data_IF_125677040809
#
_entry.id   IF_125677040809
#
_cell.length_a   1.000
_cell.length_b   1.000
_cell.length_c   1.000
_cell.angle_alpha   90.00
_cell.angle_beta   90.00
_cell.angle_gamma   90.00
#
_symmetry.space_group_name_H-M   'P 1'
#
loop_
_entity.id
_entity.type
_entity.pdbx_description
1 polymer ?
#
# COMPACT_ATOMS: atom_id res chain seq x y z
N UNK A 1 26.96 -20.28 5.69
CA UNK A 1 25.97 -19.78 4.77
C UNK A 1 24.44 -20.02 5.04
N UNK A 2 23.98 -21.57 5.04
CA UNK A 2 22.95 -21.91 5.93
C UNK A 2 23.31 -22.01 7.25
N UNK A 3 24.20 -21.84 8.03
CA UNK A 3 24.66 -21.55 9.65
C UNK A 3 24.39 -20.02 9.33
N UNK A 4 24.73 -18.92 8.28
CA UNK A 4 24.25 -17.62 8.62
C UNK A 4 23.00 -17.60 8.35
N UNK A 5 22.29 -18.79 8.02
CA UNK A 5 20.66 -18.43 7.53
C UNK A 5 19.64 -18.56 8.98
N UNK A 6 20.28 -19.61 9.19
CA UNK A 6 19.62 -19.87 10.60
C UNK A 6 19.76 -19.43 12.08
N UNK A 7 19.86 -17.90 11.92
CA UNK A 7 19.63 -17.50 13.28
C UNK A 7 18.78 -16.56 13.92
N UNK A 8 17.88 -17.56 14.12
CA UNK A 8 16.85 -17.64 15.18
C UNK A 8 17.28 -17.66 16.73
N UNK A 9 17.24 -17.25 17.40
CA UNK A 9 17.46 -17.14 19.29
C UNK A 9 16.91 -18.66 19.35
N UNK A 10 17.39 -19.64 19.92
CA UNK A 10 16.94 -20.90 20.37
C UNK A 10 15.97 -20.66 21.84
N UNK A 11 15.49 -21.55 22.36
CA UNK A 11 14.71 -21.48 23.26
C UNK A 11 16.03 -21.62 24.75
N UNK A 12 16.64 -22.02 24.71
CA UNK A 12 17.56 -21.89 25.76
C UNK A 12 18.37 -20.35 25.31
N UNK A 13 19.05 -19.85 24.45
CA UNK A 13 18.86 -18.34 24.26
C UNK A 13 17.95 -17.58 24.32
N UNK A 14 16.96 -17.57 24.92
CA UNK A 14 15.68 -16.99 25.17
C UNK A 14 15.20 -16.81 26.74
N UNK A 15 15.44 -17.95 26.94
CA UNK A 15 15.28 -18.24 28.46
C UNK A 15 16.52 -17.86 29.27
N UNK A 16 17.71 -18.05 28.86
CA UNK A 16 18.94 -17.41 29.75
C UNK A 16 19.43 -15.82 29.00
N UNK A 17 18.20 -14.81 28.24
CA UNK A 17 18.35 -14.12 28.38
C UNK A 17 17.35 -13.62 29.13
N UNK A 18 15.94 -14.04 29.54
CA UNK A 18 15.13 -13.82 30.41
C UNK A 18 15.71 -14.02 32.04
N UNK A 19 16.48 -14.70 32.13
CA UNK A 19 17.15 -14.72 33.45
C UNK A 19 18.31 -13.65 33.98
N UNK A 20 19.09 -13.45 32.77
CA UNK A 20 20.20 -12.16 32.88
C UNK A 20 19.51 -11.20 32.87
N UNK A 21 18.41 -10.71 32.34
CA UNK A 21 17.70 -9.24 32.18
C UNK A 21 16.47 -9.55 34.00
N UNK A 22 16.38 -10.33 34.54
CA UNK A 22 15.81 -10.36 35.79
C UNK A 22 16.57 -10.53 36.91
N UNK A 23 17.86 -10.80 36.57
CA UNK A 23 19.43 -10.23 37.33
C UNK A 23 19.62 -8.72 37.34
N UNK A 24 19.58 -7.92 36.08
CA UNK A 24 20.08 -6.79 36.11
C UNK A 24 18.85 -5.95 36.80
N UNK A 25 17.36 -6.34 36.73
CA UNK A 25 16.56 -5.70 37.27
C UNK A 25 16.23 -5.83 38.54
N UNK A 26 16.39 -6.82 39.36
CA UNK A 26 15.99 -7.17 40.64
C UNK A 26 17.22 -7.36 41.38
N UNK A 27 18.41 -7.38 40.90
CA UNK A 27 19.84 -7.66 42.06
C UNK A 27 20.88 -6.61 41.81
N UNK A 28 21.05 -6.05 40.10
CA UNK A 28 21.68 -5.03 40.52
C UNK A 28 21.52 -3.66 40.41
N UNK A 29 20.24 -3.53 39.78
CA UNK A 29 19.30 -2.37 40.25
C UNK A 29 18.85 -2.26 41.23
N UNK A 30 19.00 -3.17 42.25
CA UNK A 30 17.92 -3.56 43.52
C UNK A 30 16.27 -3.30 43.68
N UNK A 31 15.79 -3.35 42.76
CA UNK A 31 14.30 -3.66 42.26
C UNK A 31 13.30 -3.04 42.86
N UNK A 32 12.09 -3.15 42.56
CA UNK A 32 10.82 -2.59 43.81
C UNK A 32 10.70 -3.54 45.05
N UNK A 33 10.95 -3.56 46.04
CA UNK A 33 10.56 -4.36 46.87
C UNK A 33 8.94 -4.72 47.43
N UNK A 34 8.19 -4.63 46.28
CA UNK A 34 6.88 -5.05 46.17
C UNK A 34 6.21 -6.17 45.52
N UNK A 35 5.83 -7.61 46.45
CA UNK A 35 5.63 -8.53 45.77
C UNK A 35 4.43 -8.47 44.95
N UNK A 36 3.87 -7.34 44.57
CA UNK A 36 3.23 -7.46 43.13
C UNK A 36 4.19 -6.63 41.93
N UNK A 37 4.87 -5.66 42.40
CA UNK A 37 6.02 -5.19 41.47
C UNK A 37 6.87 -6.04 41.27
N UNK A 38 7.23 -7.29 41.72
CA UNK A 38 8.14 -8.13 41.33
C UNK A 38 7.53 -8.80 40.64
N UNK A 39 5.79 -9.28 40.55
CA UNK A 39 5.55 -10.32 40.09
C UNK A 39 5.13 -9.59 38.42
N UNK A 40 4.71 -8.08 38.83
CA UNK A 40 4.34 -7.53 37.18
C UNK A 40 5.96 -7.18 36.50
N UNK A 41 6.93 -7.55 37.02
CA UNK A 41 8.54 -7.31 36.09
C UNK A 41 8.35 -8.73 35.33
N UNK A 42 8.36 -9.31 36.07
CA UNK A 42 8.31 -10.97 36.10
C UNK A 42 7.14 -11.66 34.84
N UNK A 43 6.16 -11.33 35.16
CA UNK A 43 4.88 -11.49 34.14
C UNK A 43 4.55 -10.77 33.26
N UNK A 44 5.51 -9.58 32.54
CA UNK A 44 4.84 -8.70 31.60
C UNK A 44 6.53 -8.13 31.30
N UNK A 45 7.08 -7.57 31.94
CA UNK A 45 8.19 -6.21 31.66
C UNK A 45 9.05 -6.96 31.18
N UNK A 46 9.94 -7.87 31.46
CA UNK A 46 10.54 -9.09 31.29
C UNK A 46 10.16 -10.04 30.20
N UNK A 47 9.01 -10.58 29.80
CA UNK A 47 8.33 -10.78 28.52
C UNK A 47 8.52 -9.72 27.33
N UNK A 48 8.00 -8.74 27.64
CA UNK A 48 7.80 -7.70 26.82
C UNK A 48 9.51 -6.96 26.23
N UNK A 49 10.18 -7.03 26.95
CA UNK A 49 11.53 -6.72 26.70
C UNK A 49 12.44 -7.88 25.94
N UNK A 50 12.28 -9.12 26.33
CA UNK A 50 12.86 -10.19 25.31
C UNK A 50 11.82 -10.34 24.10
N UNK A 51 10.60 -9.91 24.07
CA UNK A 51 10.29 -9.75 22.36
C UNK A 51 11.08 -8.65 21.81
N UNK A 52 10.67 -7.66 22.67
CA UNK A 52 11.69 -6.59 21.82
C UNK A 52 13.30 -6.90 21.27
N UNK A 53 14.03 -7.24 22.21
CA UNK A 53 15.36 -7.39 21.96
C UNK A 53 15.31 -8.80 20.86
N UNK A 54 14.51 -9.63 20.68
CA UNK A 54 14.61 -10.33 19.93
C UNK A 54 14.16 -10.40 18.56
N UNK A 55 12.59 -9.36 18.47
CA UNK A 55 12.62 -8.30 17.15
C UNK A 55 13.42 -7.60 16.57
N UNK A 56 14.81 -7.44 17.39
CA UNK A 56 15.30 -6.16 17.13
C UNK A 56 16.80 -6.23 17.11
N UNK A 57 16.93 -7.72 16.88
CA UNK A 57 18.22 -8.85 17.11
C UNK A 57 19.42 -8.01 16.70
N UNK A 58 19.50 -7.36 15.60
CA UNK A 58 20.24 -6.75 14.37
C UNK A 58 20.69 -5.46 14.58
N UNK A 59 20.21 -4.58 16.02
CA UNK A 59 19.86 -3.19 16.06
C UNK A 59 20.47 -3.14 17.83
N UNK A 60 20.48 -4.47 18.40
CA UNK A 60 21.18 -4.27 19.94
C UNK A 60 22.10 -3.70 20.35
N UNK A 61 23.22 -2.63 19.38
CA UNK A 61 24.45 -2.38 19.71
C UNK A 61 24.01 -0.43 18.64
N UNK A 62 22.70 -0.32 18.42
CA UNK A 62 22.30 1.04 17.63
C UNK A 62 21.72 1.77 18.76
N UNK A 63 22.27 3.34 18.70
CA UNK A 63 21.95 4.38 19.95
C UNK A 63 20.71 4.43 19.74
N UNK A 64 19.87 4.85 18.82
CA UNK A 64 18.27 5.30 18.31
C UNK A 64 17.60 4.16 18.84
N UNK A 65 18.00 2.28 18.67
CA UNK A 65 17.27 1.28 19.32
C UNK A 65 17.25 1.57 21.37
N UNK A 66 18.72 2.17 21.38
CA UNK A 66 18.80 2.19 23.09
C UNK A 66 18.04 3.52 23.22
N UNK A 67 17.85 4.49 22.60
CA UNK A 67 16.91 5.75 22.96
C UNK A 67 15.35 4.80 23.35
N UNK A 68 14.93 4.56 22.06
CA UNK A 68 13.89 3.44 21.85
C UNK A 68 13.49 2.70 23.29
N UNK A 69 14.51 2.01 24.21
CA UNK A 69 14.45 1.14 24.99
C UNK A 69 14.20 2.24 25.77
N UNK A 70 15.36 3.09 26.07
CA UNK A 70 14.99 3.93 27.07
C UNK A 70 13.61 4.39 27.43
N UNK A 71 13.02 4.77 26.25
CA UNK A 71 11.37 5.69 26.29
C UNK A 71 10.63 4.27 26.77
N UNK A 72 10.67 2.89 26.37
CA UNK A 72 9.63 2.18 27.21
C UNK A 72 9.96 2.02 28.36
N UNK A 73 11.09 1.96 29.15
CA UNK A 73 11.57 2.24 30.43
C UNK A 73 10.57 2.87 31.22
N UNK A 74 10.96 4.33 30.26
CA UNK A 74 10.40 5.02 31.53
C UNK A 74 8.54 5.53 31.66
N UNK A 75 7.84 4.95 30.58
CA UNK A 75 7.00 4.71 30.96
C UNK A 75 6.48 3.19 31.70
N UNK A 76 6.91 2.38 31.72
CA UNK A 76 6.85 1.08 32.94
C UNK A 76 7.53 1.68 33.98
N UNK A 77 8.15 2.55 34.14
CA UNK A 77 8.56 2.63 35.55
C UNK A 77 8.49 3.79 36.56
N UNK A 78 8.25 4.96 35.84
CA UNK A 78 8.29 6.39 36.75
C UNK A 78 9.12 5.98 37.33
N UNK A 79 10.62 6.08 36.60
CA UNK A 79 12.14 6.48 37.16
C UNK A 79 12.00 7.96 36.69
N UNK A 80 12.97 8.65 37.32
CA UNK A 80 13.85 9.81 36.74
C UNK A 80 14.57 9.48 35.48
N UNK A 81 14.68 10.79 34.66
CA UNK A 81 15.08 10.08 33.39
C UNK A 81 16.67 10.03 33.60
N UNK A 82 16.88 10.17 34.63
CA UNK A 82 18.87 10.46 34.13
C UNK A 82 19.22 9.02 35.09
N UNK A 83 18.02 7.70 35.32
CA UNK A 83 18.40 6.99 35.76
C UNK A 83 18.20 5.57 34.85
N UNK A 84 16.87 6.05 33.68
CA UNK A 84 16.79 5.24 32.81
C UNK A 84 17.86 5.49 31.88
N UNK A 85 18.60 5.97 31.78
CA UNK A 85 19.57 6.24 30.28
C UNK A 85 20.40 4.96 30.47
N UNK A 86 21.16 5.07 31.86
CA UNK A 86 21.98 3.62 31.78
C UNK A 86 21.46 2.78 32.09
N UNK A 87 19.96 2.09 33.14
CA UNK A 87 19.79 1.24 32.61
C UNK A 87 19.42 0.22 31.77
N UNK A 88 18.93 1.26 30.75
CA UNK A 88 18.71 0.64 29.59
C UNK A 88 20.14 0.25 28.51
N UNK A 89 20.87 0.72 29.22
CA UNK A 89 22.19 0.67 28.86
C UNK A 89 22.75 -0.85 28.84
N UNK A 90 22.91 -1.23 30.32
CA UNK A 90 22.88 -2.44 31.51
C UNK A 90 22.09 -3.73 30.57
N UNK A 91 20.78 -3.40 30.46
CA UNK A 91 19.84 -4.49 29.92
C UNK A 91 19.87 -4.84 28.66
N UNK A 92 20.79 -4.17 27.92
CA UNK A 92 21.39 -4.47 26.61
C UNK A 92 22.46 -5.47 26.11
N UNK A 93 23.32 -5.05 27.12
CA UNK A 93 24.90 -5.62 27.70
C UNK A 93 24.25 -7.01 27.38
N UNK A 94 23.35 -8.09 28.39
CA UNK A 94 22.91 -9.02 28.67
C UNK A 94 22.23 -10.16 26.52
N UNK A 95 21.70 -8.82 26.19
CA UNK A 95 21.41 -9.19 25.03
C UNK A 95 21.97 -9.19 24.00
N UNK A 96 23.19 -8.25 23.68
CA UNK A 96 24.49 -7.96 22.96
C UNK A 96 25.29 -9.53 23.22
N UNK A 97 25.29 -9.89 24.57
CA UNK A 97 26.25 -10.82 24.24
C UNK A 97 25.67 -12.41 23.64
N UNK A 98 24.48 -12.25 23.20
CA UNK A 98 24.42 -13.45 22.52
C UNK A 98 23.48 -13.26 21.08
N UNK A 99 24.39 -11.66 20.77
CA UNK A 99 24.61 -11.50 19.02
C UNK A 99 25.04 -12.82 18.15
N UNK A 100 24.38 -13.19 17.82
CA UNK A 100 24.46 -14.16 16.42
C UNK A 100 24.12 -13.57 15.06
N UNK A 101 23.88 -12.26 15.05
CA UNK A 101 23.94 -11.85 13.99
C UNK A 101 24.70 -10.18 13.36
N UNK A 102 25.28 -10.32 12.24
CA UNK A 102 25.10 -8.80 11.65
C UNK A 102 24.57 -7.34 12.19
N UNK A 103 25.37 -7.03 13.18
CA UNK A 103 24.79 -5.21 13.55
C UNK A 103 24.33 -4.28 12.53
N UNK A 104 23.04 -3.54 13.11
CA UNK A 104 23.29 -2.28 11.38
C UNK A 104 23.76 -1.23 12.28
N UNK A 105 24.40 -0.06 11.93
CA UNK A 105 24.93 0.86 12.92
C UNK A 105 24.16 2.24 12.18
N UNK A 106 23.14 2.12 11.33
CA UNK A 106 22.45 3.07 10.48
C UNK A 106 22.02 3.51 11.96
N UNK A 107 22.07 4.91 12.46
CA UNK A 107 21.08 5.32 13.72
C UNK A 107 19.85 5.54 13.19
N UNK A 108 19.36 5.84 11.95
CA UNK A 108 17.97 5.92 11.23
C UNK A 108 17.33 4.39 10.83
N UNK A 109 18.06 3.42 11.09
CA UNK A 109 17.05 2.20 11.08
C UNK A 109 16.36 1.71 11.78
N UNK A 110 16.06 1.94 12.56
CA UNK A 110 15.05 2.22 13.67
C UNK A 110 13.71 2.53 13.37
N UNK A 111 13.89 4.19 12.93
CA UNK A 111 12.86 4.84 12.38
C UNK A 111 12.22 3.99 11.01
N UNK A 112 13.73 3.53 9.63
CA UNK A 112 13.22 3.04 8.47
C UNK A 112 12.35 1.50 8.82
N UNK A 113 12.15 1.34 9.73
CA UNK A 113 11.89 -0.05 10.09
C UNK A 113 10.58 -0.02 10.52
N UNK A 114 10.18 1.20 11.42
CA UNK A 114 8.85 1.76 11.51
C UNK A 114 8.34 1.73 10.21
N UNK A 115 8.99 3.07 9.55
CA UNK A 115 7.83 3.26 8.52
C UNK A 115 7.99 2.54 7.00
N UNK A 116 8.93 1.42 6.91
CA UNK A 116 8.43 0.29 5.74
C UNK A 116 7.17 -0.36 6.56
N UNK A 117 7.23 -0.69 7.70
CA UNK A 117 5.87 -1.43 8.15
C UNK A 117 4.45 -0.64 7.85
N UNK A 118 4.64 0.82 8.33
CA UNK A 118 3.64 1.54 8.35
C UNK A 118 3.07 1.98 6.83
N UNK A 119 4.45 1.87 5.77
CA UNK A 119 3.92 2.02 4.66
C UNK A 119 3.36 0.66 3.44
N UNK A 120 3.66 -0.04 4.31
CA UNK A 120 3.01 -1.37 4.15
C UNK A 120 1.81 -1.38 4.52
N UNK A 121 0.94 -0.70 4.83
CA UNK A 121 -0.30 -0.82 5.70
C UNK A 121 -0.66 -0.89 6.73
N UNK A 122 0.52 -1.64 7.63
CA UNK A 122 0.48 -1.71 8.94
C UNK A 122 -0.11 -0.80 10.07
N UNK A 123 -1.44 -0.71 10.53
CA UNK A 123 -1.30 -0.47 11.84
C UNK A 123 -0.49 -0.24 12.58
N UNK A 124 -0.71 0.65 13.20
CA UNK A 124 0.72 1.64 14.23
C UNK A 124 0.32 0.36 15.95
N UNK A 125 -0.98 -0.08 16.18
CA UNK A 125 -1.01 -1.37 17.39
C UNK A 125 -0.21 -2.65 16.84
N UNK A 126 -0.52 -2.79 15.63
CA UNK A 126 0.19 -4.24 14.84
C UNK A 126 1.83 -3.37 15.02
N UNK A 127 2.08 -2.37 14.47
CA UNK A 127 3.31 -2.09 14.40
C UNK A 127 4.35 -2.19 15.55
N UNK A 128 3.53 -1.87 16.73
CA UNK A 128 4.01 -2.17 18.20
C UNK A 128 4.51 -3.61 18.81
N UNK A 129 3.39 -4.07 18.72
CA UNK A 129 3.17 -5.76 18.89
C UNK A 129 4.34 -6.82 17.69
N UNK A 130 4.03 -5.96 16.74
CA UNK A 130 5.64 -6.85 16.22
C UNK A 130 6.83 -6.36 16.09
N UNK A 131 7.02 -5.30 16.70
CA UNK A 131 8.48 -4.75 17.00
C UNK A 131 8.81 -4.86 18.44
N UNK A 132 7.41 -4.81 19.42
CA UNK A 132 8.07 -4.55 20.83
C UNK A 132 8.23 -3.04 21.15
N UNK A 133 8.18 -2.31 20.00
CA UNK A 133 8.26 -0.51 19.91
C UNK A 133 7.38 -0.11 20.81
N UNK A 134 7.34 0.89 22.19
CA UNK A 134 6.12 1.36 22.53
C UNK A 134 5.00 2.34 21.73
N UNK A 135 3.90 2.31 21.62
CA UNK A 135 3.03 2.55 20.85
C UNK A 135 2.81 3.74 20.47
N UNK A 136 2.62 4.46 22.30
CA UNK A 136 3.27 5.98 22.60
C UNK A 136 4.13 7.02 21.69
N UNK A 137 4.99 6.08 21.81
CA UNK A 137 6.65 6.09 21.04
C UNK A 137 5.94 6.29 19.28
N UNK A 138 5.37 5.15 18.96
CA UNK A 138 5.16 5.24 17.42
C UNK A 138 3.43 6.64 17.60
N UNK A 139 2.80 6.75 18.13
CA UNK A 139 1.81 8.29 17.63
C UNK A 139 2.64 9.44 17.83
N UNK A 140 3.57 9.01 18.38
CA UNK A 140 4.97 10.89 18.95
C UNK A 140 5.36 10.68 17.67
N UNK A 141 6.11 9.79 16.93
CA UNK A 141 6.74 9.76 15.68
C UNK A 141 5.43 10.05 14.49
N UNK A 142 4.27 9.73 14.28
CA UNK A 142 3.64 10.00 13.13
C UNK A 142 2.80 11.62 13.35
N UNK A 143 2.59 12.12 14.63
CA UNK A 143 2.68 13.57 15.06
C UNK A 143 3.70 14.19 14.51
N UNK A 144 4.93 14.09 14.68
CA UNK A 144 5.99 14.84 14.31
C UNK A 144 5.84 14.74 12.83
N UNK A 145 5.84 13.48 11.98
CA UNK A 145 5.64 13.89 10.77
C UNK A 145 4.64 14.45 10.53
N UNK A 146 3.32 14.26 10.90
CA UNK A 146 2.40 15.23 10.43
C UNK A 146 2.64 16.95 10.63
N UNK A 147 3.17 17.10 11.84
CA UNK A 147 3.57 18.75 12.24
C UNK A 147 4.48 19.15 10.58
N UNK A 148 5.78 18.28 10.37
CA UNK A 148 6.30 18.38 9.55
C UNK A 148 5.56 18.67 8.19
N UNK A 149 5.07 18.14 7.77
CA UNK A 149 4.05 17.91 6.71
C UNK A 149 3.12 19.18 6.42
N UNK A 150 2.51 19.22 7.58
CA UNK A 150 2.13 21.00 7.79
C UNK A 150 2.60 21.86 7.25
N UNK A 151 3.88 22.07 7.90
CA UNK A 151 4.66 23.56 7.56
C UNK A 151 5.41 23.13 6.18
N UNK A 152 6.01 21.80 5.55
CA UNK A 152 6.70 22.12 4.49
C UNK A 152 5.71 22.73 3.35
N UNK A 153 4.69 21.92 3.58
CA UNK A 153 3.22 21.83 2.13
C UNK A 153 2.48 23.27 2.18
N UNK A 154 2.77 24.44 3.06
CA UNK A 154 2.35 25.46 3.13
C UNK A 154 4.18 26.49 2.72
N UNK A 155 5.17 26.61 3.10
CA UNK A 155 5.85 27.40 2.60
C UNK A 155 7.32 26.95 1.69
N UNK A 156 7.08 25.31 1.28
CA UNK A 156 8.16 24.74 0.99
C UNK A 156 9.23 25.21 1.18
N UNK A 157 9.58 24.80 2.74
CA UNK A 157 10.30 25.09 3.64
C UNK A 157 11.79 23.91 3.19
N UNK A 158 13.09 24.41 2.98
CA UNK A 158 13.82 24.04 3.19
C UNK A 158 14.39 23.31 4.44
N UNK A 159 15.43 22.46 4.69
CA UNK A 159 15.60 21.58 5.94
C UNK A 159 16.16 22.34 7.18
N UNK A 160 16.97 23.67 6.37
CA UNK A 160 17.54 24.43 7.05
C UNK A 160 16.53 25.09 7.82
N UNK A 161 15.72 25.79 7.07
CA UNK A 161 14.10 26.34 7.54
C UNK A 161 13.38 26.13 8.59
N UNK A 162 13.29 24.36 8.31
CA UNK A 162 12.49 23.18 9.28
C UNK A 162 13.57 23.01 10.41
N UNK A 163 14.75 23.08 10.55
CA UNK A 163 15.55 23.52 11.72
C UNK A 163 15.37 24.66 12.53
N UNK A 164 15.08 25.67 11.85
CA UNK A 164 15.48 26.94 12.59
C UNK A 164 13.82 27.44 13.02
N UNK A 165 12.70 26.34 12.95
CA UNK A 165 11.21 26.42 13.58
C UNK A 165 11.19 25.97 15.00
N UNK A 166 10.76 26.46 15.41
CA UNK A 166 10.89 26.40 17.27
C UNK A 166 9.99 25.06 17.69
N UNK A 167 9.29 24.84 16.70
CA UNK A 167 8.14 23.66 16.94
C UNK A 167 9.02 22.43 17.09
N UNK A 168 9.98 22.84 15.63
CA UNK A 168 10.66 21.19 14.65
C UNK A 168 12.18 20.85 15.46
N UNK A 169 12.59 22.33 16.29
CA UNK A 169 13.69 21.48 16.94
C UNK A 169 13.40 20.69 17.89
N UNK A 170 12.29 20.44 18.18
CA UNK A 170 12.70 19.67 19.78
C UNK A 170 12.53 17.93 19.01
N UNK A 171 12.47 17.72 17.72
CA UNK A 171 12.54 16.20 17.45
C UNK A 171 13.93 15.93 17.36
N UNK A 172 14.81 16.91 17.79
CA UNK A 172 16.37 16.81 17.44
C UNK A 172 16.69 16.59 15.55
N UNK A 173 17.77 17.05 15.80
CA UNK A 173 18.55 17.04 14.00
C UNK A 173 18.20 15.92 13.41
N UNK A 174 18.76 14.80 14.23
CA UNK A 174 18.77 13.20 13.23
C UNK A 174 17.38 12.59 12.91
N UNK A 175 16.50 12.91 13.45
CA UNK A 175 15.04 12.16 13.39
C UNK A 175 14.34 13.80 12.46
N UNK A 176 14.69 14.68 12.38
CA UNK A 176 14.34 15.94 12.21
C UNK A 176 14.69 15.69 10.49
N UNK A 177 16.11 15.64 10.28
CA UNK A 177 16.57 14.61 8.91
C UNK A 177 16.00 13.71 8.47
N UNK A 178 16.23 12.98 8.90
CA UNK A 178 15.08 11.77 8.72
C UNK A 178 13.22 11.71 8.19
N UNK A 179 12.75 12.30 8.74
CA UNK A 179 11.57 12.54 8.12
C UNK A 179 11.38 13.47 7.35
N UNK A 180 12.47 14.79 6.77
CA UNK A 180 12.44 15.45 6.52
C UNK A 180 12.94 14.64 4.77
N UNK A 181 14.11 14.00 4.85
CA UNK A 181 14.10 12.77 3.64
C UNK A 181 13.16 12.25 3.05
N UNK A 182 12.70 11.30 4.45
CA UNK A 182 11.67 10.50 4.03
C UNK A 182 11.14 10.96 3.25
N UNK A 183 9.90 12.30 3.84
CA UNK A 183 8.91 12.91 3.09
C UNK A 183 9.38 13.32 1.86
N UNK A 184 10.42 13.60 1.32
CA UNK A 184 11.15 14.20 0.03
C UNK A 184 11.41 13.13 -0.94
N UNK A 185 11.57 11.97 -0.27
CA UNK A 185 12.12 10.79 -1.47
C UNK A 185 10.49 10.11 -1.49
N UNK A 186 9.54 9.66 -0.90
CA UNK A 186 8.09 9.63 -0.99
C UNK A 186 7.04 10.46 -2.04
N UNK A 187 7.51 11.69 -2.16
CA UNK A 187 7.15 12.72 -2.53
C UNK A 187 7.80 12.84 -3.94
N UNK A 188 9.54 12.68 -4.19
CA UNK A 188 10.30 12.94 -5.10
C UNK A 188 10.79 12.00 -6.01
N UNK A 189 11.19 10.70 -5.43
CA UNK A 189 11.48 9.68 -6.10
C UNK A 189 10.23 8.22 -6.38
N UNK A 190 10.63 8.23 -7.63
CA UNK A 190 9.77 7.12 -8.04
C UNK A 190 9.49 5.65 -7.65
N UNK A 191 8.27 5.34 -7.29
CA UNK A 191 8.30 4.00 -6.61
C UNK A 191 8.98 3.89 -5.33
N UNK A 192 9.03 4.73 -4.91
CA UNK A 192 10.03 4.90 -3.56
C UNK A 192 9.26 4.02 -2.24
N UNK A 193 7.88 3.91 -2.49
CA UNK A 193 6.86 3.23 -1.71
C UNK A 193 7.01 2.03 -1.69
N UNK A 194 6.73 1.38 -3.03
CA UNK A 194 6.54 0.39 -3.22
C UNK A 194 8.45 -0.45 -3.47
N UNK A 195 9.46 0.08 -3.51
CA UNK A 195 10.46 -0.15 -2.79
C UNK A 195 10.84 -0.56 -1.51
N UNK A 196 10.19 0.28 -0.93
CA UNK A 196 10.13 0.05 1.13
C UNK A 196 9.26 -1.40 1.07
N UNK A 197 8.10 -1.27 0.56
CA UNK A 197 7.38 -2.62 0.81
C UNK A 197 8.44 -3.86 0.18
N UNK A 198 8.67 -3.79 -0.49
CA UNK A 198 9.85 -5.29 -1.38
C UNK A 198 10.72 -5.13 -0.69
N UNK A 199 11.27 -4.15 0.18
CA UNK A 199 12.88 -4.16 1.10
C UNK A 199 12.16 -4.91 2.58
N UNK A 200 11.08 -4.76 2.39
CA UNK A 200 10.36 -5.45 4.07
C UNK A 200 9.73 -6.95 3.91
N UNK A 201 9.60 -7.16 2.74
CA UNK A 201 9.50 -8.23 2.48
C UNK A 201 10.65 -9.62 2.23
N UNK A 202 11.63 -8.37 1.96
CA UNK A 202 13.19 -9.28 1.80
C UNK A 202 13.78 -9.31 3.34
N UNK A 203 13.47 -8.45 4.24
CA UNK A 203 13.69 -9.13 5.59
C UNK A 203 12.90 -9.43 6.31
N UNK A 204 11.54 -9.92 6.04
CA UNK A 204 10.54 -10.51 6.38
C UNK A 204 11.10 -12.12 5.83
N UNK A 205 11.51 -12.63 4.71
CA UNK A 205 12.51 -13.73 4.00
C UNK A 205 13.53 -13.91 4.98
N UNK A 206 14.26 -13.64 5.46
CA UNK A 206 15.21 -13.32 6.48
C UNK A 206 16.65 -13.51 5.61
N UNK A 207 16.59 -13.41 3.84
CA UNK A 207 17.76 -13.63 2.77
C UNK A 207 18.30 -12.79 2.44
N UNK A 208 19.91 -12.61 2.48
CA UNK A 208 20.31 -11.49 1.55
C UNK A 208 19.73 -11.28 0.41
N UNK A 209 18.83 -11.27 0.11
CA UNK A 209 18.33 -10.85 -1.74
C UNK A 209 18.51 -8.88 -1.51
N UNK A 210 18.74 -8.46 -3.25
CA UNK A 210 17.96 -7.24 -3.28
C UNK A 210 16.69 -6.89 -3.87
N UNK A 211 16.28 -5.76 -3.84
CA UNK A 211 14.48 -5.24 -4.42
C UNK A 211 14.85 -5.73 -6.21
N UNK A 212 15.77 -5.13 -7.02
CA UNK A 212 15.77 -6.09 -7.95
C UNK A 212 15.46 -7.08 -8.74
N UNK A 213 16.41 -8.27 -8.01
CA UNK A 213 15.80 -9.43 -7.89
C UNK A 213 14.96 -9.81 -7.25
N UNK A 214 14.29 -9.36 -6.43
CA UNK A 214 12.86 -9.65 -6.05
C UNK A 214 11.76 -9.81 -7.04
N UNK A 215 12.22 -8.35 -7.62
CA UNK A 215 10.91 -7.40 -8.59
C UNK A 215 11.23 -8.77 -9.92
N UNK A 216 12.26 -9.02 -10.45
CA UNK A 216 12.56 -9.91 -11.54
C UNK A 216 12.33 -11.75 -11.34
N UNK A 217 11.73 -11.72 -9.55
CA UNK A 217 10.94 -13.32 -9.82
C UNK A 217 9.69 -13.03 -9.87
N UNK A 218 9.01 -11.68 -8.88
CA UNK A 218 7.92 -11.44 -9.42
C UNK A 218 7.53 -11.16 -10.67
N UNK A 219 8.28 -10.61 -11.72
CA UNK A 219 7.96 -10.45 -12.91
C UNK A 219 8.13 -11.67 -13.93
N UNK A 220 9.03 -12.62 -13.66
CA UNK A 220 8.83 -13.96 -14.08
C UNK A 220 7.37 -14.69 -13.77
N UNK A 221 7.03 -14.69 -12.59
CA UNK A 221 5.70 -14.74 -11.93
C UNK A 221 4.62 -14.97 -12.93
N UNK A 222 4.57 -13.21 -12.74
CA UNK A 222 3.89 -12.17 -13.64
C UNK A 222 3.72 -12.99 -15.37
N UNK A 223 4.59 -12.95 -15.68
CA UNK A 223 4.54 -13.15 -17.01
C UNK A 223 4.01 -14.63 -17.53
N UNK A 224 4.27 -15.95 -16.66
CA UNK A 224 3.78 -16.84 -17.29
C UNK A 224 3.05 -17.46 -15.48
N UNK A 225 1.73 -16.36 -15.49
CA UNK A 225 0.94 -16.58 -14.39
C UNK A 225 0.41 -17.51 -15.01
N UNK A 226 -0.13 -18.76 -13.90
CA UNK A 226 -1.17 -20.26 -14.40
C UNK A 226 -0.15 -21.07 -15.28
N UNK A 227 0.75 -21.17 -15.36
CA UNK A 227 1.60 -21.73 -16.03
C UNK A 227 3.00 -22.36 -15.02
N UNK A 228 3.41 -21.91 -14.86
CA UNK A 228 5.08 -21.80 -13.46
C UNK A 228 4.20 -23.15 -12.35
N UNK A 229 4.56 -24.02 -12.28
CA UNK A 229 4.63 -24.10 -10.97
C UNK A 229 6.05 -24.66 -10.12
N UNK A 230 6.05 -24.62 -9.14
CA UNK A 230 7.45 -24.57 -8.24
C UNK A 230 8.81 -24.89 -8.79
N UNK A 231 8.57 -26.19 -9.23
CA UNK A 231 9.69 -27.34 -10.13
C UNK A 231 10.19 -26.70 -11.64
N UNK A 232 9.38 -26.02 -11.95
CA UNK A 232 9.71 -24.98 -13.21
C UNK A 232 10.13 -23.87 -13.03
N UNK A 233 9.81 -23.08 -12.18
CA UNK A 233 10.43 -22.12 -11.28
C UNK A 233 11.69 -22.30 -11.00
N UNK A 234 11.65 -22.99 -10.19
CA UNK A 234 13.28 -23.50 -9.66
C UNK A 234 14.28 -23.62 -10.61
N UNK A 235 13.53 -24.23 -11.30
CA UNK A 235 14.39 -25.17 -12.72
C UNK A 235 15.11 -23.82 -13.54
N UNK A 236 13.97 -23.18 -13.91
CA UNK A 236 14.63 -21.16 -14.65
C UNK A 236 15.39 -20.91 -14.00
N UNK A 237 14.94 -20.35 -12.60
CA UNK A 237 15.97 -19.77 -11.35
C UNK A 237 17.09 -20.57 -11.42
N UNK A 238 17.23 -22.08 -11.33
CA UNK A 238 18.68 -22.74 -11.48
C UNK A 238 19.88 -22.10 -13.14
N UNK A 239 19.01 -22.48 -13.98
CA UNK A 239 19.31 -21.89 -15.49
C UNK A 239 19.80 -20.56 -15.24
N UNK A 240 19.33 -19.96 -14.80
CA UNK A 240 19.33 -18.43 -14.99
C UNK A 240 20.80 -17.54 -13.22
N UNK A 241 21.07 -18.47 -12.81
CA UNK A 241 22.16 -18.33 -11.81
C UNK A 241 23.41 -17.26 -12.05
N UNK A 242 23.48 -17.11 -13.37
CA UNK A 242 24.23 -16.29 -13.86
C UNK A 242 24.09 -14.88 -13.74
N UNK A 243 22.63 -14.79 -13.63
CA UNK A 243 21.90 -13.33 -13.46
C UNK A 243 21.53 -12.74 -11.99
N UNK A 244 21.45 -13.92 -11.09
CA UNK A 244 21.46 -13.34 -9.94
C UNK A 244 22.39 -13.44 -8.84
N UNK A 245 23.81 -12.52 -9.20
CA UNK A 245 24.46 -11.76 -8.45
C UNK A 245 25.26 -12.37 -7.59
N UNK A 246 25.01 -13.92 -7.22
CA UNK A 246 25.79 -14.49 -6.32
C UNK A 246 26.63 -15.85 -6.87
N UNK A 247 27.91 -15.50 -7.06
CA UNK A 247 28.44 -17.11 -7.34
C UNK A 247 28.82 -18.11 -6.69
N UNK A 248 27.19 -18.75 -6.59
CA UNK A 248 27.33 -20.09 -6.03
C UNK A 248 26.87 -21.33 -6.99
N UNK A 249 27.63 -21.37 -7.84
CA UNK A 249 27.48 -22.33 -9.42
C UNK A 249 28.82 -22.60 -9.67
N UNK A 250 29.51 -23.17 -9.25
CA UNK A 250 30.49 -24.20 -9.35
C UNK A 250 30.26 -24.62 -10.56
N UNK A 251 30.46 -25.03 -11.88
CA UNK A 251 30.12 -25.85 -13.24
C UNK A 251 29.91 -27.19 -12.37
N UNK A 252 28.91 -27.69 -12.17
CA UNK A 252 28.05 -29.17 -11.76
C UNK A 252 27.21 -28.73 -10.18
N UNK A 253 26.17 -29.31 -11.01
CA UNK A 253 25.02 -30.07 -9.74
C UNK A 253 24.71 -29.66 -8.60
N UNK A 254 24.92 -28.46 -8.10
CA UNK A 254 24.88 -28.07 -6.86
C UNK A 254 23.50 -27.91 -6.29
N UNK A 255 22.94 -29.03 -5.75
CA UNK A 255 21.39 -28.86 -4.70
C UNK A 255 21.86 -27.73 -3.98
N UNK A 256 22.21 -26.72 -3.37
CA UNK A 256 22.02 -25.75 -2.43
C UNK A 256 21.44 -24.82 -3.15
N UNK A 257 21.76 -24.47 -4.63
CA UNK A 257 21.22 -23.19 -5.22
C UNK A 257 19.45 -23.48 -5.42
N UNK A 258 18.84 -24.96 -5.46
CA UNK A 258 17.93 -25.20 -5.41
C UNK A 258 17.16 -25.34 -4.11
N UNK A 259 17.90 -25.49 -3.09
CA UNK A 259 17.42 -25.37 -1.47
C UNK A 259 17.00 -23.67 -1.24
N UNK A 260 17.98 -22.83 -1.71
CA UNK A 260 17.76 -21.48 -1.55
C UNK A 260 16.57 -20.96 -2.52
N UNK A 261 16.65 -21.56 -3.81
CA UNK A 261 15.43 -21.09 -4.45
C UNK A 261 13.73 -21.47 -3.79
N UNK A 262 14.14 -22.74 -3.44
CA UNK A 262 12.52 -23.27 -2.54
C UNK A 262 12.59 -22.64 -1.33
N UNK A 263 13.51 -22.35 -0.72
CA UNK A 263 12.91 -21.41 0.75
C UNK A 263 12.85 -20.22 0.41
N UNK A 264 12.84 -19.18 -0.68
CA UNK A 264 12.20 -18.24 -1.34
C UNK A 264 10.77 -18.20 -2.03
N UNK A 265 10.34 -19.29 -2.19
CA UNK A 265 9.45 -19.69 -3.20
C UNK A 265 8.25 -19.55 -1.98
N UNK A 266 8.34 -20.56 -1.05
CA UNK A 266 7.68 -21.06 0.07
C UNK A 266 7.74 -19.87 1.19
N UNK A 267 8.51 -18.97 1.08
CA UNK A 267 8.79 -17.74 2.26
C UNK A 267 7.75 -17.12 1.39
N UNK A 268 7.16 -16.49 0.20
CA UNK A 268 6.56 -15.58 -0.04
C UNK A 268 5.42 -16.48 -0.82
N UNK A 269 5.13 -17.48 -0.50
CA UNK A 269 3.18 -18.04 0.34
C UNK A 269 3.31 -17.98 1.36
N UNK A 270 4.04 -17.98 2.01
CA UNK A 270 3.55 -17.93 3.65
C UNK A 270 3.19 -16.14 3.59
N UNK A 271 3.89 -15.56 3.32
CA UNK A 271 4.06 -14.03 2.98
C UNK A 271 2.53 -13.63 2.67
N UNK A 272 2.11 -14.40 1.83
CA UNK A 272 1.31 -14.28 0.48
C UNK A 272 0.92 -13.05 -0.22
N UNK A 273 2.53 -13.43 -0.81
CA UNK A 273 2.81 -12.65 -2.27
C UNK A 273 2.29 -13.15 -3.45
N UNK A 274 3.20 -15.20 -2.97
CA UNK A 274 2.28 -15.66 -4.54
C UNK A 274 1.32 -16.51 -3.47
N UNK A 275 0.50 -17.52 -4.47
CA UNK A 275 -0.69 -18.12 -3.97
C UNK A 275 -0.51 -18.92 -5.39
N UNK A 276 -0.98 -20.49 -5.07
CA UNK A 276 -1.29 -21.72 -5.56
C UNK A 276 -2.81 -21.73 -6.61
N UNK A 277 -2.63 -21.55 -7.55
CA UNK A 277 -4.06 -21.81 -8.26
C UNK A 277 -4.81 -23.09 -7.99
N UNK A 278 -5.72 -23.74 -8.81
CA UNK A 278 -6.28 -24.95 -8.35
C UNK A 278 -5.70 -26.19 -9.49
N UNK A 279 -4.98 -25.54 -10.08
CA UNK A 279 -3.95 -26.67 -10.80
C UNK A 279 -2.78 -26.89 -10.35
N UNK A 280 -2.41 -26.05 -9.24
CA UNK A 280 -0.89 -25.97 -8.55
C UNK A 280 0.01 -24.91 -8.93
N UNK A 281 -0.20 -24.42 -10.13
CA UNK A 281 0.13 -23.08 -10.76
C UNK A 281 0.69 -21.96 -9.90
N UNK A 282 1.54 -21.23 -10.14
CA UNK A 282 1.73 -20.25 -9.20
C UNK A 282 1.19 -18.67 -10.39
N UNK A 283 0.63 -17.86 -9.33
CA UNK A 283 -0.11 -16.48 -9.36
C UNK A 283 0.08 -15.75 -8.63
N UNK A 284 0.39 -14.30 -9.05
CA UNK A 284 0.83 -13.31 -7.86
C UNK A 284 -0.85 -13.06 -6.89
N UNK A 285 -0.32 -12.72 -5.91
CA UNK A 285 -1.39 -12.14 -5.29
C UNK A 285 -2.10 -11.13 -5.65
N UNK A 286 -3.48 -10.77 -5.40
CA UNK A 286 -3.26 -8.85 -5.61
C UNK A 286 -2.40 -8.20 -4.85
N UNK A 287 -1.81 -7.66 -3.79
CA UNK A 287 -1.17 -7.38 -2.72
C UNK A 287 -0.01 -7.28 -3.77
N UNK A 288 0.83 -7.94 -3.76
CA UNK A 288 2.21 -8.13 -5.13
C UNK A 288 2.31 -7.87 -6.20
N UNK A 289 1.33 -7.95 -6.89
CA UNK A 289 0.60 -7.75 -8.26
C UNK A 289 0.60 -5.62 -8.47
N UNK A 290 -0.32 -5.15 -6.95
CA UNK A 290 -0.41 -3.70 -7.04
C UNK A 290 0.96 -3.59 -6.37
N UNK A 291 2.16 -4.17 -5.99
CA UNK A 291 3.51 -3.80 -5.74
C UNK A 291 4.78 -3.81 -6.85
N UNK A 292 4.10 -4.42 -7.67
CA UNK A 292 5.17 -5.15 -8.98
C UNK A 292 4.56 -3.63 -10.00
N UNK A 293 3.34 -3.75 -9.83
CA UNK A 293 3.25 -2.61 -11.00
C UNK A 293 3.74 -1.48 -11.98
N UNK A 294 4.18 -1.04 -10.63
CA UNK A 294 5.11 0.47 -11.04
C UNK A 294 6.42 -0.16 -11.86
N UNK A 295 6.85 -1.18 -11.11
CA UNK A 295 8.18 -1.23 -11.99
C UNK A 295 7.96 -2.00 -13.32
N UNK A 296 6.76 -2.61 -13.64
CA UNK A 296 6.12 -3.40 -15.12
C UNK A 296 5.85 -2.53 -15.63
N UNK A 297 5.13 -1.28 -15.54
CA UNK A 297 4.76 0.10 -16.12
C UNK A 297 5.89 0.26 -17.44
N UNK A 298 7.08 1.06 -16.91
CA UNK A 298 8.02 1.35 -18.24
C UNK A 298 8.20 0.53 -19.22
N UNK A 299 8.07 -1.13 -19.15
CA UNK A 299 8.50 -1.68 -20.08
C UNK A 299 7.15 -2.08 -20.83
N UNK A 300 6.15 -1.87 -20.12
CA UNK A 300 4.72 -2.63 -20.67
C UNK A 300 4.14 -1.84 -21.41
N UNK A 301 4.49 -0.14 -20.65
CA UNK A 301 4.29 1.40 -21.67
C UNK A 301 5.03 0.87 -22.54
N UNK A 302 6.25 1.15 -23.05
CA UNK A 302 7.16 1.29 -23.64
C UNK A 302 6.39 0.00 -25.27
N UNK A 303 6.11 -0.65 -25.10
CA UNK A 303 5.60 -1.92 -25.56
C UNK A 303 4.20 -1.52 -26.05
N UNK A 304 3.43 -0.68 -25.58
CA UNK A 304 1.65 -0.41 -25.81
C UNK A 304 1.79 0.80 -26.68
N UNK A 305 3.17 1.65 -26.33
CA UNK A 305 3.42 2.89 -27.52
C UNK A 305 3.84 2.35 -28.74
N UNK A 306 4.85 1.61 -28.75
CA UNK A 306 5.26 0.68 -29.77
C UNK A 306 3.90 0.00 -30.88
N UNK A 307 3.57 -0.44 -30.24
CA UNK A 307 1.75 -1.14 -31.08
C UNK A 307 1.40 0.03 -31.44
N UNK A 308 0.65 0.85 -30.67
CA UNK A 308 0.20 2.07 -31.18
C UNK A 308 0.66 2.80 -32.18
N UNK A 309 2.04 3.09 -32.17
CA UNK A 309 2.71 3.71 -33.18
C UNK A 309 2.79 2.90 -34.94
N UNK A 310 2.84 1.69 -34.70
CA UNK A 310 2.60 0.82 -35.88
C UNK A 310 1.34 0.19 -36.38
N UNK A 311 -0.01 1.05 -35.67
CA UNK A 311 -1.14 0.83 -35.64
C UNK A 311 -1.69 -0.62 -35.31
N UNK A 312 -0.82 -1.15 -34.97
CA UNK A 312 -1.24 -2.58 -34.46
C UNK A 312 -2.49 -2.27 -33.08
N UNK A 313 -3.70 -2.05 -33.31
CA UNK A 313 -4.52 -2.29 -32.10
C UNK A 313 -4.41 -3.76 -31.55
N UNK A 314 -4.79 -4.76 -32.58
CA UNK A 314 -4.72 -6.21 -31.86
C UNK A 314 -3.80 -6.24 -30.48
N UNK A 315 -2.03 -5.91 -31.16
CA UNK A 315 -1.22 -6.44 -30.61
C UNK A 315 -1.51 -5.25 -28.96
N UNK A 316 -1.28 -4.14 -29.61
CA UNK A 316 -1.71 -3.17 -28.25
C UNK A 316 -2.64 -3.88 -26.81
N UNK A 317 -4.37 -4.43 -27.74
CA UNK A 317 -5.23 -5.16 -26.86
C UNK A 317 -4.37 -6.47 -26.36
N UNK A 318 -3.86 -7.26 -26.80
CA UNK A 318 -2.77 -8.48 -26.78
C UNK A 318 -2.67 -8.19 -25.21
N UNK A 319 -1.75 -7.37 -25.09
CA UNK A 319 -0.37 -6.42 -24.20
C UNK A 319 -1.29 -6.15 -23.15
N UNK A 320 -2.15 -5.23 -23.19
CA UNK A 320 -3.22 -5.60 -22.04
C UNK A 320 -4.23 -6.38 -21.29
N UNK A 321 -4.87 -7.21 -22.62
CA UNK A 321 -5.22 -8.48 -21.72
C UNK A 321 -4.74 -9.51 -21.53
N UNK A 322 -3.28 -9.71 -21.72
CA UNK A 322 -2.45 -10.82 -20.75
C UNK A 322 -1.60 -10.56 -19.08
N UNK A 323 -2.53 -8.76 -19.03
CA UNK A 323 -1.83 -8.22 -18.11
C UNK A 323 -2.92 -8.69 -16.73
N UNK A 324 -2.53 -9.25 -15.08
CA UNK A 324 -3.43 -9.39 -14.42
C UNK A 324 -4.23 -8.22 -13.79
N UNK A 325 -5.32 -8.15 -13.31
CA UNK A 325 -6.19 -6.97 -13.33
C UNK A 325 -5.53 -5.73 -12.48
N UNK A 326 -4.61 -5.49 -11.49
CA UNK A 326 -3.89 -5.21 -10.60
C UNK A 326 -3.08 -4.09 -11.84
N UNK A 327 -2.38 -4.88 -12.77
CA UNK A 327 -1.67 -4.29 -13.52
C UNK A 327 -1.90 -3.27 -14.43
N UNK A 328 -2.74 -4.23 -14.95
CA UNK A 328 -4.09 -3.78 -15.93
C UNK A 328 -4.18 -2.18 -15.64
N UNK A 329 -4.99 -2.45 -14.24
CA UNK A 329 -5.52 -1.16 -13.97
C UNK A 329 -4.46 0.29 -13.60
N UNK A 330 -3.48 0.15 -13.71
CA UNK A 330 -1.97 0.87 -13.68
C UNK A 330 -2.21 1.04 -14.62
N UNK A 331 -1.83 0.07 -15.73
CA UNK A 331 -1.58 0.38 -17.82
C UNK A 331 -3.13 1.50 -18.18
N UNK A 332 -3.97 1.34 -17.79
CA UNK A 332 -5.27 1.88 -18.06
C UNK A 332 -4.57 3.35 -17.63
N UNK A 333 -4.53 3.76 -16.49
CA UNK A 333 -4.10 4.95 -15.88
C UNK A 333 -3.18 6.00 -16.47
N UNK A 334 -2.12 4.92 -17.39
CA UNK A 334 -0.90 5.12 -17.62
C UNK A 334 -1.07 5.83 -18.62
N UNK A 335 -2.03 4.71 -19.95
CA UNK A 335 -3.00 4.87 -21.34
C UNK A 335 -3.49 6.08 -21.36
N UNK A 336 -3.53 7.05 -20.15
CA UNK A 336 -4.64 8.03 -20.10
C UNK A 336 -3.27 9.59 -19.89
N UNK A 337 -2.48 9.32 -19.47
CA UNK A 337 -1.83 9.95 -19.09
C UNK A 337 -0.74 10.22 -20.35
N UNK A 338 -0.39 9.25 -21.05
CA UNK A 338 0.84 9.23 -21.96
C UNK A 338 -0.18 9.31 -23.73
N UNK A 339 -0.62 9.25 -23.79
CA UNK A 339 -1.61 8.77 -24.82
C UNK A 339 -2.26 9.70 -25.13
N UNK A 340 -3.16 10.09 -26.43
CA UNK A 340 -4.07 10.82 -26.73
C UNK A 340 -5.03 10.17 -26.51
N UNK A 341 -6.30 11.23 -26.50
CA UNK A 341 -7.77 11.14 -26.12
C UNK A 341 -8.27 9.64 -27.13
N UNK A 342 -7.88 9.75 -28.60
CA UNK A 342 -8.48 9.12 -29.29
C UNK A 342 -8.07 7.66 -29.15
N UNK A 343 -6.35 7.06 -29.15
CA UNK A 343 -5.49 6.68 -28.67
C UNK A 343 -5.96 5.74 -27.56
N UNK A 344 -6.10 6.19 -26.65
CA UNK A 344 -6.40 5.76 -25.28
C UNK A 344 -7.68 5.17 -25.60
N UNK A 345 -8.54 5.94 -25.81
CA UNK A 345 -10.23 5.48 -26.26
C UNK A 345 -10.03 3.78 -26.88
N UNK A 346 -9.24 4.29 -28.14
CA UNK A 346 -9.90 2.77 -29.48
C UNK A 346 -8.56 1.68 -28.49
N UNK A 347 -7.65 2.26 -27.54
CA UNK A 347 -7.01 0.94 -26.91
C UNK A 347 -8.19 -0.02 -25.71
N UNK A 348 -8.65 1.34 -25.00
CA UNK A 348 -9.04 0.64 -23.77
C UNK A 348 -10.59 0.33 -24.23
N UNK A 349 -11.46 0.93 -25.14
CA UNK A 349 -12.84 0.47 -25.78
C UNK A 349 -12.37 -1.03 -25.72
N UNK A 350 -11.60 -1.46 -26.62
CA UNK A 350 -11.33 -2.91 -26.99
C UNK A 350 -11.51 -4.01 -25.95
N UNK A 351 -10.60 -3.73 -24.87
CA UNK A 351 -10.71 -4.55 -23.62
C UNK A 351 -11.77 -4.66 -22.96
N UNK A 352 -12.74 -3.71 -22.81
CA UNK A 352 -14.50 -3.61 -22.66
C UNK A 352 -14.98 -4.85 -22.32
N UNK A 353 -15.67 -5.41 -21.35
CA UNK A 353 -16.16 -6.60 -21.41
C UNK A 353 -15.64 -8.01 -21.84
N UNK A 354 -13.85 -8.27 -21.92
CA UNK A 354 -13.02 -8.54 -22.00
C UNK A 354 -12.24 -9.54 -20.97
N UNK A 355 -12.38 -8.95 -19.88
CA UNK A 355 -11.44 -9.56 -18.91
C UNK A 355 -12.66 -9.49 -17.39
N UNK A 356 -12.88 -8.45 -16.51
CA UNK A 356 -13.63 -8.89 -15.24
C UNK A 356 -15.20 -7.46 -15.30
N UNK A 357 -16.24 -7.89 -14.56
CA UNK A 357 -16.70 -6.70 -14.16
C UNK A 357 -16.42 -5.21 -13.62
N UNK A 358 -15.51 -5.77 -12.54
CA UNK A 358 -14.85 -5.13 -12.05
C UNK A 358 -13.45 -3.94 -13.23
N UNK A 359 -13.29 -4.54 -13.83
CA UNK A 359 -12.18 -3.98 -14.74
C UNK A 359 -13.14 -2.79 -15.58
N UNK A 360 -14.64 -3.64 -15.90
CA UNK A 360 -15.56 -3.12 -16.63
C UNK A 360 -16.34 -1.46 -15.95
N UNK A 361 -16.15 -1.69 -14.72
CA UNK A 361 -16.56 -0.60 -13.83
C UNK A 361 -15.22 0.48 -14.12
N UNK A 362 -14.35 0.68 -13.48
CA UNK A 362 -13.40 1.25 -13.68
C UNK A 362 -12.75 2.06 -15.07
N UNK A 363 -13.23 0.85 -16.21
CA UNK A 363 -12.98 1.86 -17.61
C UNK A 363 -14.08 2.69 -17.45
N UNK A 364 -15.28 2.52 -17.21
CA UNK A 364 -16.43 3.13 -17.25
C UNK A 364 -15.97 4.86 -16.29
N UNK A 365 -15.56 4.75 -15.48
CA UNK A 365 -15.22 5.69 -14.59
C UNK A 365 -14.04 6.10 -15.70
N UNK A 366 -13.03 5.62 -15.95
CA UNK A 366 -12.07 6.62 -16.89
C UNK A 366 -12.39 7.28 -17.94
N UNK A 367 -13.82 6.43 -19.14
CA UNK A 367 -14.77 6.58 -19.73
C UNK A 367 -15.47 8.51 -19.64
N UNK A 368 -15.61 8.44 -18.51
CA UNK A 368 -16.41 9.86 -17.96
C UNK A 368 -15.37 11.01 -18.49
N UNK A 369 -14.12 10.75 -18.46
CA UNK A 369 -12.81 11.79 -19.08
C UNK A 369 -12.96 12.03 -20.42
N UNK A 370 -13.38 11.33 -21.11
CA UNK A 370 -13.17 10.87 -22.69
C UNK A 370 -14.59 10.82 -23.98
N UNK A 371 -14.97 12.00 -24.33
CA UNK A 371 -15.53 12.70 -25.08
C UNK A 371 -15.89 11.95 -26.20
N UNK A 372 -15.25 11.26 -26.75
CA UNK A 372 -15.27 9.96 -27.67
C UNK A 372 -16.06 8.62 -26.94
N UNK A 373 -16.11 8.69 -25.83
CA UNK A 373 -16.83 7.36 -25.16
C UNK A 373 -18.42 7.62 -24.98
N UNK A 374 -18.81 8.67 -25.21
CA UNK A 374 -20.42 9.09 -25.31
C UNK A 374 -21.37 7.74 -26.05
N UNK A 375 -20.85 7.44 -26.91
CA UNK A 375 -21.74 6.31 -28.20
C UNK A 375 -21.79 4.67 -26.90
N UNK A 376 -20.33 4.72 -26.25
CA UNK A 376 -20.16 3.29 -25.74
C UNK A 376 -21.54 3.35 -24.45
N UNK A 377 -20.99 4.43 -23.66
CA UNK A 377 -21.58 5.11 -22.28
C UNK A 377 -23.08 4.77 -22.40
N UNK A 378 -24.01 5.34 -23.46
CA UNK A 378 -25.00 5.19 -24.09
C UNK A 378 -24.93 3.63 -24.18
N UNK A 379 -24.72 2.94 -24.36
CA UNK A 379 -25.04 1.92 -24.20
C UNK A 379 -25.05 1.07 -23.08
N UNK A 380 -23.99 1.59 -22.10
CA UNK A 380 -23.83 0.91 -21.21
C UNK A 380 -25.01 1.36 -19.91
N UNK A 381 -25.73 2.30 -20.57
CA UNK A 381 -26.88 2.88 -19.56
C UNK A 381 -27.99 1.41 -19.83
N UNK A 382 -28.12 0.42 -20.49
CA UNK A 382 -29.01 -1.03 -20.41
C UNK A 382 -28.31 -2.03 -20.12
N UNK A 383 -26.80 -2.31 -19.46
CA UNK A 383 -26.55 -3.27 -18.78
C UNK A 383 -26.83 -3.97 -17.50
N UNK A 384 -27.05 -4.78 -17.80
CA UNK A 384 -27.51 -6.02 -16.55
C UNK A 384 -26.63 -5.49 -15.42
N UNK A 385 -25.85 -5.36 -15.00
CA UNK A 385 -24.88 -4.59 -13.91
C UNK A 385 -25.74 -3.22 -13.56
N UNK A 386 -25.94 -2.90 -12.65
CA UNK A 386 -26.56 -1.90 -11.67
C UNK A 386 -25.64 -0.83 -11.52
N UNK A 387 -23.97 -1.58 -11.34
CA UNK A 387 -23.09 -0.69 -10.97
C UNK A 387 -21.81 0.14 -12.66
N UNK A 388 -22.75 -0.72 -13.24
CA UNK A 388 -22.44 -0.50 -15.03
C UNK A 388 -23.35 0.63 -15.70
N UNK A 389 -24.83 0.90 -15.20
CA UNK A 389 -25.84 1.56 -15.40
C UNK A 389 -25.30 2.83 -14.53
N UNK A 390 -25.20 2.51 -13.35
CA UNK A 390 -25.04 4.17 -12.31
C UNK A 390 -23.42 4.73 -13.33
N UNK A 391 -22.48 3.51 -13.00
CA UNK A 391 -21.28 4.48 -13.62
C UNK A 391 -21.27 5.02 -15.19
N UNK A 392 -21.86 4.67 -15.83
CA UNK A 392 -22.56 5.15 -17.07
C UNK A 392 -23.25 6.39 -16.93
N UNK A 393 -24.36 6.38 -16.18
CA UNK A 393 -25.16 7.78 -15.51
C UNK A 393 -23.86 8.95 -15.30
N UNK A 394 -23.40 8.80 -14.48
CA UNK A 394 -22.27 9.72 -13.51
C UNK A 394 -20.88 10.06 -14.84
N UNK A 395 -20.86 9.22 -15.58
CA UNK A 395 -19.86 9.52 -16.92
C UNK A 395 -20.50 10.14 -17.97
N UNK A 396 -21.73 10.52 -18.61
CA UNK A 396 -22.56 10.89 -18.81
C UNK A 396 -22.84 12.52 -18.47
N UNK A 397 -22.96 12.19 -17.34
CA UNK A 397 -22.94 13.86 -16.21
C UNK A 397 -22.22 14.68 -16.69
N UNK A 398 -20.77 14.29 -16.25
CA UNK A 398 -19.23 14.63 -16.48
C UNK A 398 -19.07 15.18 -17.93
N UNK A 399 -19.49 14.54 -19.03
CA UNK A 399 -19.61 14.53 -20.42
C UNK A 399 -20.61 15.86 -20.82
N UNK A 400 -21.51 16.12 -20.33
CA UNK A 400 -22.69 16.52 -20.53
C UNK A 400 -23.34 16.73 -21.98
N UNK A 401 -22.85 15.85 -22.65
CA UNK A 401 -23.58 16.17 -24.29
C UNK A 401 -25.09 15.54 -23.69
N UNK A 402 -26.24 16.68 -24.28
CA UNK A 402 -27.59 16.36 -24.33
C UNK A 402 -28.71 15.24 -24.66
N UNK A 403 -27.82 15.07 -25.61
CA UNK A 403 -28.16 13.34 -26.40
C UNK A 403 -28.51 12.39 -25.65
N UNK A 404 -27.94 12.73 -24.27
CA UNK A 404 -28.36 11.40 -23.01
C UNK A 404 -29.24 11.63 -22.22
N UNK A 405 -29.88 13.44 -22.31
CA UNK A 405 -31.10 13.42 -21.34
C UNK A 405 -33.06 12.60 -21.48
N UNK A 406 -32.45 12.28 -22.46
CA UNK A 406 -33.83 11.45 -22.80
C UNK A 406 -33.59 9.92 -22.19
N UNK A 407 -32.54 9.10 -22.24
CA UNK A 407 -31.95 8.14 -21.45
C UNK A 407 -32.09 8.05 -20.13
N UNK A 408 -31.08 9.23 -19.68
CA UNK A 408 -31.51 9.75 -18.40
C UNK A 408 -32.51 9.48 -17.59
N UNK A 409 -33.44 10.37 -18.15
CA UNK A 409 -35.11 10.68 -17.68
C UNK A 409 -35.21 8.78 -17.31
N UNK A 410 -35.13 8.38 -18.16
CA UNK A 410 -36.08 6.73 -18.29
C UNK A 410 -34.89 6.32 -16.59
N UNK A 411 -34.02 6.45 -17.44
CA UNK A 411 -33.60 5.58 -15.88
C UNK A 411 -33.73 6.64 -14.08
N UNK A 412 -34.41 7.57 -14.01
CA UNK A 412 -35.12 7.74 -12.80
C UNK A 412 -36.29 6.78 -12.53
N UNK A 413 -36.43 5.64 -13.25
CA UNK A 413 -37.17 4.78 -13.17
C UNK A 413 -36.49 3.50 -13.15
N UNK A 414 -35.38 3.62 -13.00
CA UNK A 414 -34.20 2.02 -12.74
C UNK A 414 -34.97 1.51 -11.54
N UNK A 415 -34.55 0.13 -11.34
CA UNK A 415 -34.92 -0.41 -9.87
C UNK A 415 -33.82 -0.64 -9.10
N UNK A 416 -33.26 0.17 -9.35
CA UNK A 416 -32.09 -0.14 -8.22
C UNK A 416 -31.88 2.03 -7.97
N UNK A 417 -31.92 1.83 -6.61
CA UNK A 417 -32.15 3.28 -5.92
C UNK A 417 -30.94 3.97 -6.92
N UNK A 418 -29.43 3.13 -6.56
CA UNK A 418 -27.90 4.31 -7.07
C UNK A 418 -28.14 4.35 -8.61
N UNK A 419 -29.03 3.51 -8.88
CA UNK A 419 -29.00 4.14 -10.70
C UNK A 419 -29.86 5.40 -10.64
N UNK A 420 -31.02 5.14 -10.07
CA UNK A 420 -31.67 6.46 -10.05
C UNK A 420 -31.42 7.57 -9.60
N UNK A 421 -29.70 7.34 -8.62
CA UNK A 421 -29.53 8.45 -7.87
C UNK A 421 -28.64 8.99 -9.06
N UNK A 422 -27.76 8.44 -9.41
CA UNK A 422 -26.70 8.84 -10.59
C UNK A 422 -27.28 9.41 -11.86
N UNK A 423 -28.55 9.26 -11.97
CA UNK A 423 -29.69 9.75 -13.19
C UNK A 423 -29.69 11.40 -12.86
N UNK A 424 -30.28 11.37 -11.91
CA UNK A 424 -30.64 12.42 -11.14
C UNK A 424 -29.72 13.21 -11.27
N UNK A 425 -28.56 13.02 -10.42
CA UNK A 425 -27.49 13.69 -10.62
C UNK A 425 -26.69 14.30 -11.64
N UNK A 426 -26.64 13.26 -12.66
CA UNK A 426 -26.22 13.31 -14.45
C UNK A 426 -27.25 14.59 -15.29
N UNK A 427 -28.41 14.30 -14.86
CA UNK A 427 -29.25 15.43 -15.24
C UNK A 427 -29.24 16.63 -14.49
N UNK A 428 -28.59 16.94 -13.32
CA UNK A 428 -28.42 18.06 -12.84
C UNK A 428 -26.78 19.21 -13.19
N UNK A 429 -26.14 17.47 -13.73
CA UNK A 429 -24.36 18.47 -14.30
C UNK A 429 -25.13 18.82 -15.50
N UNK A 430 -25.88 17.91 -16.04
CA UNK A 430 -25.95 18.37 -17.43
C UNK A 430 -26.77 19.65 -17.92
N UNK A 431 -27.31 20.41 -16.88
CA UNK A 431 -28.41 21.47 -16.97
C UNK A 431 -29.11 21.12 -17.35
N UNK A 432 -29.89 20.05 -17.42
CA UNK A 432 -31.25 19.52 -18.19
C UNK A 432 -32.31 19.97 -18.07
N UNK A 433 -32.75 21.22 -18.61
CA UNK A 433 -34.12 22.01 -18.06
C UNK A 433 -35.49 20.66 -18.60
N UNK A 434 -35.18 20.13 -19.27
CA UNK A 434 -36.12 19.27 -20.30
C UNK A 434 -36.67 18.26 -18.85
N UNK A 435 -35.69 18.08 -18.25
CA UNK A 435 -35.81 16.90 -16.95
C UNK A 435 -36.68 17.43 -15.61
N UNK A 436 -36.61 18.81 -15.48
CA UNK A 436 -36.92 19.24 -14.22
C UNK A 436 -38.42 18.76 -13.81
N UNK A 437 -39.23 18.64 -14.90
CA UNK A 437 -40.81 17.71 -14.57
C UNK A 437 -40.69 16.90 -14.03
N UNK A 438 -39.87 15.63 -14.21
CA UNK A 438 -39.25 14.21 -14.02
C UNK A 438 -38.51 14.35 -12.39
N UNK A 439 -37.85 15.48 -12.63
CA UNK A 439 -37.06 15.46 -11.65
C UNK A 439 -37.89 15.89 -10.20
N UNK A 440 -38.90 17.02 -10.12
CA UNK A 440 -39.79 17.31 -9.38
C UNK A 440 -41.10 16.07 -9.03
N UNK A 441 -41.17 15.74 -9.63
CA UNK A 441 -42.18 13.82 -9.22
C UNK A 441 -41.08 12.96 -8.45
N UNK A 442 -39.98 12.68 -8.75
CA UNK A 442 -39.23 12.01 -7.88
C UNK A 442 -38.58 12.72 -6.64
N UNK A 443 -38.74 13.96 -6.79
CA UNK A 443 -38.35 14.87 -5.42
C UNK A 443 -39.48 14.93 -4.12
N UNK A 444 -40.80 14.65 -4.73
CA UNK A 444 -41.90 14.83 -3.97
C UNK A 444 -42.90 13.42 -3.75
N UNK A 445 -41.91 12.31 -4.72
CA UNK A 445 -42.64 11.17 -4.45
C UNK A 445 -41.85 11.03 -2.66
N UNK A 446 -42.23 10.26 -1.92
CA UNK A 446 -42.92 9.89 -0.09
C UNK A 446 -41.77 8.36 -0.60
N UNK A 447 -42.49 7.49 -1.83
CA UNK A 447 -42.22 6.21 -1.63
C UNK A 447 -40.64 5.89 -1.99
N UNK A 448 -39.94 7.17 -2.74
CA UNK A 448 -38.73 7.00 -3.02
C UNK A 448 -37.69 7.04 -2.07
N UNK A 449 -36.69 6.49 -2.66
CA UNK A 449 -35.52 7.03 -1.02
C UNK A 449 -34.79 7.76 -0.80
N UNK A 450 -34.77 8.46 0.62
CA UNK A 450 -34.49 9.70 0.79
C UNK A 450 -33.21 10.27 0.15
N UNK A 451 -32.00 9.76 0.03
CA UNK A 451 -30.75 9.78 -0.82
C UNK A 451 -31.24 10.44 -2.09
N UNK A 452 -31.93 9.85 -2.75
CA UNK A 452 -32.39 10.08 -4.45
C UNK A 452 -33.15 11.17 -4.57
N UNK A 453 -34.39 11.49 -3.21
CA UNK A 453 -35.64 12.86 -3.64
C UNK A 453 -34.51 13.72 -3.13
N UNK A 454 -33.22 13.94 -2.29
CA UNK A 454 -32.37 15.08 -1.92
C UNK A 454 -31.35 15.64 -3.16
N UNK A 455 -31.28 14.23 -4.01
CA UNK A 455 -30.22 14.37 -5.30
C UNK A 455 -31.09 15.20 -6.19
N UNK A 456 -32.45 15.06 -6.03
CA UNK A 456 -33.33 15.27 -7.31
C UNK A 456 -33.71 16.90 -7.21
N UNK A 457 -34.08 17.15 -5.39
CA UNK A 457 -33.61 18.85 -5.13
C UNK A 457 -32.74 19.64 -5.71
N UNK A 458 -31.44 18.95 -5.21
CA UNK A 458 -30.16 19.50 -5.67
C UNK A 458 -30.13 19.64 -7.00
N UNK A 459 -30.47 18.90 -7.69
CA UNK A 459 -30.12 18.77 -9.24
C UNK A 459 -31.22 19.77 -10.05
N UNK A 460 -32.54 20.02 -9.42
CA UNK A 460 -32.93 21.15 -9.75
C UNK A 460 -32.52 22.56 -9.31
N UNK A 461 -32.25 22.39 -8.17
CA UNK A 461 -31.98 23.97 -7.76
C UNK A 461 -30.53 24.37 -8.47
N UNK A 462 -29.59 23.48 -8.85
CA UNK A 462 -28.69 23.81 -9.48
C UNK A 462 -28.92 23.84 -11.10
N UNK A 463 -30.08 23.42 -11.93
CA UNK A 463 -30.81 23.87 -12.77
C UNK A 463 -31.04 24.86 -12.90
N UNK A 464 -31.95 25.72 -12.15
CA UNK A 464 -32.63 26.72 -11.82
C UNK A 464 -31.68 28.00 -11.90
N UNK A 465 -30.06 27.63 -10.72
CA UNK A 465 -29.55 28.79 -10.94
C UNK A 465 -28.59 28.96 -12.50
N UNK A 466 -28.49 28.42 -12.61
CA UNK A 466 -27.84 28.48 -14.14
C UNK A 466 -28.60 29.04 -16.03
N UNK A 467 -30.42 28.49 -15.75
CA UNK A 467 -31.72 29.05 -16.14
C UNK A 467 -31.82 30.50 -16.45
N UNK A 468 -31.54 31.18 -14.80
CA UNK A 468 -32.23 32.21 -14.62
C UNK A 468 -33.64 32.28 -14.57
N UNK A 469 -34.16 30.80 -15.06
CA UNK A 469 -36.00 31.10 -14.77
C UNK A 469 -36.51 30.48 -13.51
N UNK A 470 -37.01 30.79 -12.81
CA UNK A 470 -37.26 30.20 -11.47
C UNK A 470 -38.66 29.92 -11.83
N UNK A 471 -38.94 28.73 -11.74
CA UNK A 471 -40.30 28.04 -12.39
C UNK A 471 -40.92 27.50 -11.13
N UNK A 472 -42.46 27.98 -11.24
CA UNK A 472 -43.22 27.76 -10.25
C UNK A 472 -43.23 26.24 -9.99
N UNK A 473 -43.04 26.35 -8.87
CA UNK A 473 -43.51 25.13 -7.41
C UNK A 473 -45.05 25.25 -7.63
N UNK A 474 -45.65 24.15 -8.28
CA UNK A 474 -47.02 23.76 -8.20
C UNK A 474 -47.45 23.19 -6.73
N UNK A 475 -47.82 23.98 -5.79
CA UNK A 475 -48.50 23.76 -4.39
C UNK A 475 -49.42 22.02 -4.31
#
# INVERSE_FOLDING_TARGET
>A
MAEITNLAWTKHDLASLKESLSAVLLEEWGGPRSPLALKYIDETIIPDLVHCFFSNADLLTNPTFAEIVQWKLKNQFANPAAVVADLAKDLLVPAQGIIKRPQVMDPKEPWRRIFRLWIGGESLPSIAERTGYPLDYLDLLILRLKKLKGFTANTRASLLECQQNAELREFGFEQLSFFYQFQTAVEGEPLYRERLKLEQVILDLGMPMQVPDLVALLEIIHTHEGQLDEDSLISAMGEASGIWGYGIGGNGGDQRGNLFSFAVIEGLISLHYIQKNKAGKLTLSEKSAQTIAGFLLPKLGEQLKKAILIHDLELAKGILLSQNEAVLVRLIDWSLGELSQEQAFAVLNGIYQKVSRRVDIYLIKVFAGLPLAFNLLMKCLADNDSLIRAGACEALGRIGNKAAVFSLIQLLRDPVVGVREMAAKALGEMEAVSAVKELSRVADDYGESINVREQARESIQTIERHSGEGFPHEK
#
